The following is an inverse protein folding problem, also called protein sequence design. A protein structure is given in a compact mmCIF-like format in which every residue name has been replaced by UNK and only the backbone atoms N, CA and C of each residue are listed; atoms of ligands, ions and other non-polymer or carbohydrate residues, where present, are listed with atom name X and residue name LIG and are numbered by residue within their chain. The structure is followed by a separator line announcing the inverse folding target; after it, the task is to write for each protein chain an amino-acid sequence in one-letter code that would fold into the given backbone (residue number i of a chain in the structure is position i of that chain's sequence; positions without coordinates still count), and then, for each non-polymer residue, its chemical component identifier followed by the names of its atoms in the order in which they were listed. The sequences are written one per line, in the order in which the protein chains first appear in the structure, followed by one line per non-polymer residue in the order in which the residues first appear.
data_IF_612401716342
#
_entry.id   IF_612401716342
#
_cell.length_a   1.000
_cell.length_b   1.000
_cell.length_c   1.000
_cell.angle_alpha   90.00
_cell.angle_beta   90.00
_cell.angle_gamma   90.00
#
_symmetry.space_group_name_H-M   'P 1'
#
loop_
_entity.id
_entity.type
_entity.pdbx_description
1 polymer ?
#
# COMPACT_ATOMS: atom_id res chain seq x y z
N UNK A 1 7.66 -17.18 12.29
CA UNK A 1 7.88 -15.26 12.24
C UNK A 1 8.74 -14.65 12.90
N UNK A 2 9.79 -13.91 12.65
CA UNK A 2 10.60 -13.48 12.94
C UNK A 2 10.35 -12.26 14.15
N UNK A 3 11.29 -11.58 14.48
CA UNK A 3 11.09 -10.74 15.55
C UNK A 3 11.65 -9.73 14.58
N UNK A 4 11.81 -9.32 13.50
CA UNK A 4 11.23 -8.12 13.15
C UNK A 4 10.42 -8.58 12.37
N UNK A 5 9.49 -9.34 11.93
CA UNK A 5 8.36 -9.25 11.39
C UNK A 5 7.03 -8.95 12.50
N UNK A 6 7.70 -9.21 13.75
CA UNK A 6 6.78 -8.73 14.36
C UNK A 6 6.34 -7.01 15.41
N UNK A 7 8.14 -7.02 15.10
CA UNK A 7 8.02 -5.76 15.76
C UNK A 7 7.05 -4.75 14.45
N UNK A 8 7.70 -5.13 12.56
CA UNK A 8 6.73 -4.16 11.76
C UNK A 8 5.20 -4.60 11.91
N UNK A 9 5.11 -5.60 11.97
CA UNK A 9 3.18 -6.01 11.77
C UNK A 9 3.34 -4.45 13.42
N UNK A 10 3.48 -4.60 14.98
CA UNK A 10 3.23 -3.76 15.97
C UNK A 10 3.07 -2.59 15.02
N UNK A 11 4.35 -1.73 14.51
CA UNK A 11 4.35 -0.49 14.06
C UNK A 11 3.15 0.14 12.90
N UNK A 12 3.47 -0.86 12.05
CA UNK A 12 2.00 -1.29 10.84
C UNK A 12 0.58 -0.70 11.05
N UNK A 13 0.18 -0.74 12.42
CA UNK A 13 -0.93 0.06 12.35
C UNK A 13 -0.93 1.28 13.15
N UNK A 14 0.42 1.98 13.90
CA UNK A 14 0.16 3.18 14.02
C UNK A 14 0.81 3.90 12.51
N UNK A 15 1.63 3.56 11.68
CA UNK A 15 1.82 4.37 10.34
C UNK A 15 0.49 4.05 9.78
N UNK A 16 -0.18 2.85 9.50
CA UNK A 16 -1.24 3.23 9.22
C UNK A 16 -2.69 4.48 9.18
N UNK A 17 -2.70 4.79 10.61
CA UNK A 17 -3.29 5.62 11.20
C UNK A 17 -2.42 6.98 10.83
N UNK A 18 -1.48 6.89 10.36
CA UNK A 18 -1.08 8.51 10.14
C UNK A 18 -0.77 8.62 8.76
N UNK A 19 -0.95 7.35 7.70
CA UNK A 19 -0.94 7.41 6.49
C UNK A 19 -2.52 7.71 6.29
N UNK A 20 -3.30 7.43 6.61
CA UNK A 20 -4.65 7.55 6.40
C UNK A 20 -5.11 9.40 6.73
N UNK A 21 -4.54 9.57 7.74
CA UNK A 21 -4.53 11.24 7.90
C UNK A 21 -3.79 12.20 7.17
N UNK A 22 -2.76 11.88 6.43
CA UNK A 22 -2.18 12.11 5.55
C UNK A 22 -2.69 12.28 4.29
N UNK A 23 -2.72 11.04 3.82
CA UNK A 23 -3.75 11.14 2.59
C UNK A 23 -5.49 11.75 2.29
N UNK A 24 -6.00 11.68 3.84
CA UNK A 24 -7.13 12.52 3.63
C UNK A 24 -6.90 14.14 3.81
N UNK A 25 -5.70 14.51 4.13
CA UNK A 25 -5.47 15.95 3.89
C UNK A 25 -5.01 16.22 2.47
N UNK A 26 -4.30 15.41 1.93
CA UNK A 26 -3.80 15.56 0.33
C UNK A 26 -4.84 15.65 -0.12
N UNK A 27 -6.23 14.63 -0.21
CA UNK A 27 -7.29 14.55 -1.12
C UNK A 27 -8.21 15.54 -0.62
N UNK A 28 -8.06 16.84 0.19
CA UNK A 28 -9.14 17.97 0.96
C UNK A 28 -10.19 16.98 1.51
N UNK A 29 -10.09 16.03 2.04
CA UNK A 29 -11.07 15.40 3.16
C UNK A 29 -11.40 14.35 2.84
N UNK A 30 -11.40 13.44 1.16
CA UNK A 30 -11.83 13.15 0.72
C UNK A 30 -10.62 11.76 1.78
N UNK A 31 -12.06 10.30 1.79
CA UNK A 31 -11.26 9.16 2.37
C UNK A 31 -10.40 8.22 1.46
N UNK A 32 -9.30 7.94 1.21
CA UNK A 32 -8.82 7.21 0.20
C UNK A 32 -8.37 5.79 0.78
N UNK A 33 -8.92 5.09 0.00
CA UNK A 33 -8.65 3.67 0.09
C UNK A 33 -7.15 3.10 -0.26
N UNK A 34 -6.62 2.56 0.97
CA UNK A 34 -5.02 1.93 0.29
C UNK A 34 -5.11 0.94 1.50
N UNK A 35 -3.78 0.03 1.01
CA UNK A 35 -3.42 -1.18 1.06
C UNK A 35 -1.20 -1.30 1.88
N UNK A 36 -1.20 -0.91 2.56
CA UNK A 36 0.40 -0.59 2.51
C UNK A 36 0.95 -2.57 2.58
N UNK A 37 1.98 -2.87 1.66
CA UNK A 37 2.65 -3.88 2.36
C UNK A 37 3.70 -3.81 2.71
N UNK A 38 4.63 -4.44 3.71
CA UNK A 38 5.77 -4.81 3.63
C UNK A 38 6.28 -6.32 3.27
N UNK A 39 7.62 -5.99 2.45
CA UNK A 39 8.08 -7.50 3.10
C UNK A 39 9.73 -7.57 3.13
N UNK A 40 10.47 -8.46 3.44
CA UNK A 40 11.66 -8.49 3.48
C UNK A 40 12.76 -9.30 2.12
N UNK A 41 12.12 -10.55 2.13
CA UNK A 41 12.39 -11.08 1.36
C UNK A 41 11.40 -11.85 0.18
N UNK A 42 11.27 -11.47 -1.14
CA UNK A 42 10.61 -11.67 -2.49
C UNK A 42 9.92 -12.89 -2.35
N UNK A 43 11.27 -14.06 -2.31
CA UNK A 43 11.23 -15.39 -2.14
C UNK A 43 11.02 -16.16 -0.62
N UNK A 44 11.00 -15.95 -0.06
CA UNK A 44 10.78 -17.00 1.44
C UNK A 44 10.56 -16.13 2.60
N UNK A 45 10.12 -14.76 2.67
CA UNK A 45 9.50 -13.92 3.87
C UNK A 45 8.44 -13.53 3.98
N UNK A 46 7.87 -13.54 5.13
CA UNK A 46 6.27 -13.44 5.11
C UNK A 46 5.89 -12.24 4.74
N UNK A 47 4.63 -11.67 4.06
CA UNK A 47 4.15 -10.49 3.78
C UNK A 47 3.39 -10.20 4.96
N UNK A 48 4.00 -8.68 5.55
CA UNK A 48 3.25 -8.24 6.20
C UNK A 48 2.26 -7.10 5.19
N UNK A 49 0.96 -6.78 5.83
CA UNK A 49 0.26 -5.78 5.41
C UNK A 49 -1.04 -5.03 6.61
N UNK A 50 -1.23 -4.24 6.28
CA UNK A 50 -1.96 -3.26 6.38
C UNK A 50 -2.91 -2.41 5.99
N UNK A 51 -4.71 -2.47 5.73
CA UNK A 51 -5.38 -2.40 5.01
C UNK A 51 -6.55 -1.08 5.75
N UNK A 52 -7.13 -0.04 5.11
CA UNK A 52 -8.14 0.82 5.71
C UNK A 52 -9.31 0.59 4.95
N UNK A 53 -8.98 -0.28 3.83
CA UNK A 53 -10.58 -0.49 3.32
C UNK A 53 -10.46 -2.29 3.18
N UNK A 54 -11.70 -2.70 2.80
CA UNK A 54 -11.96 -4.09 2.90
C UNK A 54 -10.77 -5.19 2.23
N UNK A 55 -10.79 -6.08 2.26
CA UNK A 55 -9.77 -7.27 1.72
C UNK A 55 -9.85 -7.31 0.49
N UNK A 56 -11.48 -7.49 -0.04
CA UNK A 56 -12.48 -7.46 -1.65
C UNK A 56 -11.89 -6.12 -2.44
N UNK A 57 -12.01 -5.21 -2.11
CA UNK A 57 -11.34 -3.56 -2.57
C UNK A 57 -9.79 -3.59 -3.18
N UNK A 58 -8.75 -4.31 -1.66
CA UNK A 58 -7.52 -3.80 -1.47
C UNK A 58 -7.20 -4.98 -2.67
N UNK A 59 -8.02 -5.76 -2.63
CA UNK A 59 -7.32 -7.58 -3.80
C UNK A 59 -7.42 -6.58 -5.16
N UNK A 60 -8.64 -6.47 -5.27
CA UNK A 60 -9.03 -5.48 -6.64
C UNK A 60 -8.07 -4.27 -7.29
N UNK A 61 -7.58 -3.74 -6.01
CA UNK A 61 -6.66 -2.93 -6.47
C UNK A 61 -5.69 -3.06 -6.70
N UNK A 62 -4.86 -4.05 -6.09
CA UNK A 62 -3.43 -4.66 -6.05
C UNK A 62 -3.81 -5.90 -7.69
N UNK A 63 -4.64 -5.41 -7.95
CA UNK A 63 -4.89 -6.76 -9.27
C UNK A 63 -4.38 -5.22 -10.68
N UNK A 64 -5.64 -4.63 -10.33
CA UNK A 64 -5.04 -3.15 -11.23
C UNK A 64 -3.94 -2.85 -11.42
N UNK A 65 -2.61 -2.67 -10.23
CA UNK A 65 -1.71 -2.46 -10.39
C UNK A 65 -0.23 -3.77 -10.57
N UNK A 66 -0.45 -4.85 -10.40
CA UNK A 66 -0.07 -6.19 -11.17
C UNK A 66 -0.38 -6.24 -12.61
N UNK A 67 -1.59 -5.61 -13.33
CA UNK A 67 -2.08 -5.68 -14.55
C UNK A 67 -1.21 -4.34 -15.28
N UNK A 68 -0.98 -3.38 -14.97
CA UNK A 68 -0.25 -1.79 -14.97
C UNK A 68 0.92 -2.54 -15.36
N UNK A 69 1.83 -3.42 -14.12
CA UNK A 69 3.13 -3.19 -13.82
C UNK A 69 3.55 -4.36 -15.14
N UNK A 70 2.45 -5.21 -15.56
CA UNK A 70 2.60 -6.50 -16.88
C UNK A 70 2.57 -5.93 -18.18
N UNK A 71 1.65 -4.63 -17.98
CA UNK A 71 1.35 -3.49 -19.25
C UNK A 71 2.15 -3.03 -19.61
N UNK A 72 2.93 -2.81 -20.83
CA UNK A 72 4.10 -2.11 -21.32
C UNK A 72 3.97 -0.46 -21.39
N UNK A 73 3.65 0.00 -19.81
CA UNK A 73 4.13 1.31 -20.31
C UNK A 73 3.25 2.37 -20.00
N UNK A 74 1.93 1.90 -19.05
CA UNK A 74 0.70 3.12 -18.98
C UNK A 74 1.33 3.73 -17.39
N UNK A 75 1.91 5.13 -18.25
CA UNK A 75 2.13 6.12 -17.14
C UNK A 75 1.01 6.21 -15.91
N UNK A 76 1.32 6.53 -14.84
CA UNK A 76 0.35 6.35 -13.95
C UNK A 76 -0.01 8.02 -13.48
N UNK A 77 -0.45 8.54 -13.14
CA UNK A 77 -1.42 9.96 -12.77
C UNK A 77 -0.60 11.31 -12.98
N UNK A 78 -0.88 11.97 -14.24
CA UNK A 78 0.31 13.21 -14.70
C UNK A 78 1.20 13.58 -14.08
N UNK A 79 0.82 13.31 -12.43
CA UNK A 79 1.49 14.24 -10.95
C UNK A 79 3.59 13.53 -11.57
N UNK A 80 3.62 12.25 -12.06
CA UNK A 80 4.96 11.32 -12.23
C UNK A 80 6.06 11.95 -13.00
N UNK A 81 5.14 13.31 -13.85
CA UNK A 81 6.05 13.71 -14.83
C UNK A 81 7.42 14.52 -14.02
N UNK A 82 8.55 14.33 -14.14
CA UNK A 82 9.18 15.25 -13.40
C UNK A 82 9.28 16.62 -13.79
N UNK A 83 9.45 17.44 -13.17
CA UNK A 83 9.66 19.07 -13.38
C UNK A 83 11.67 19.05 -13.77
#
# INVERSE_FOLDING_TARGET
MSQADIAVSRKLQQIAKELDKELAKAANGQRMGFSLIVFSDSTAGQTNYVSNCSRPEAALALQKVLDRWQSKGVIDVPAHKKH
#
